data_IF_950481892664
#
_entry.id   IF_950481892664
#
_cell.length_a   1.000
_cell.length_b   1.000
_cell.length_c   1.000
_cell.angle_alpha   90.00
_cell.angle_beta   90.00
_cell.angle_gamma   90.00
#
_symmetry.space_group_name_H-M   'P 1'
#
loop_
_entity.id
_entity.type
_entity.pdbx_description
1 polymer ?
#
# COMPACT_ATOMS: atom_id res chain seq x y z
N UNK A 1 -44.91 25.00 30.73
CA UNK A 1 -44.11 25.43 31.12
C UNK A 1 -42.82 24.20 30.42
N UNK A 2 -42.80 23.90 28.81
CA UNK A 2 -42.17 23.19 28.74
C UNK A 2 -40.79 23.45 28.07
N UNK A 3 -39.78 22.80 28.80
CA UNK A 3 -38.73 23.46 29.03
C UNK A 3 -37.78 22.49 27.67
N UNK A 4 -38.28 22.74 26.63
CA UNK A 4 -37.64 22.49 25.17
C UNK A 4 -36.31 22.09 25.16
N UNK A 5 -35.73 20.84 25.54
CA UNK A 5 -34.43 20.05 25.47
C UNK A 5 -33.73 20.49 24.22
N UNK A 6 -32.26 21.38 24.15
CA UNK A 6 -32.07 20.72 22.52
C UNK A 6 -31.28 19.86 22.78
N UNK A 7 -31.07 19.02 21.32
CA UNK A 7 -30.03 18.16 21.43
C UNK A 7 -28.43 18.55 21.62
N UNK A 8 -27.87 18.11 22.22
CA UNK A 8 -26.16 18.00 22.07
C UNK A 8 -25.65 18.09 20.77
N UNK A 9 -24.85 19.00 19.74
CA UNK A 9 -24.18 17.93 18.60
C UNK A 9 -22.98 17.16 19.23
N UNK A 10 -23.95 16.24 18.59
CA UNK A 10 -22.69 15.09 18.68
C UNK A 10 -21.70 15.27 17.71
N UNK A 11 -20.25 15.35 18.62
CA UNK A 11 -19.44 15.41 18.23
C UNK A 11 -19.02 14.23 17.44
N UNK A 12 -19.17 13.89 15.77
CA UNK A 12 -18.59 13.21 15.25
C UNK A 12 -16.94 12.92 15.42
N UNK A 13 -16.98 12.05 16.59
CA UNK A 13 -15.53 11.89 16.26
C UNK A 13 -14.88 11.24 14.85
N UNK A 14 -14.70 12.45 14.45
CA UNK A 14 -13.51 11.72 13.08
C UNK A 14 -12.41 11.02 13.22
N UNK A 15 -12.63 9.76 13.25
CA UNK A 15 -12.05 8.35 13.41
C UNK A 15 -10.47 8.82 12.51
N UNK A 16 -9.54 9.62 13.11
CA UNK A 16 -8.13 9.74 12.36
C UNK A 16 -7.46 8.05 11.71
N UNK A 17 -8.37 7.73 10.64
CA UNK A 17 -7.48 7.17 9.91
C UNK A 17 -5.96 7.46 10.38
N UNK A 18 -5.56 6.12 10.86
CA UNK A 18 -4.03 6.08 11.61
C UNK A 18 -3.32 6.55 9.64
N UNK A 19 -2.41 7.72 9.72
CA UNK A 19 -2.26 8.25 8.55
C UNK A 19 -0.57 7.17 8.40
N UNK A 20 -0.65 6.16 7.92
CA UNK A 20 0.31 5.78 7.99
C UNK A 20 1.49 6.11 6.90
N UNK A 21 1.61 7.15 6.39
CA UNK A 21 2.38 7.50 4.91
C UNK A 21 3.78 7.24 4.99
N UNK A 22 3.96 7.98 6.40
CA UNK A 22 5.66 7.85 6.63
C UNK A 22 6.17 6.98 6.27
N UNK A 23 5.80 5.48 6.78
CA UNK A 23 6.10 4.38 6.15
C UNK A 23 5.41 3.89 5.40
N UNK A 24 5.21 3.79 4.69
CA UNK A 24 4.79 3.80 3.60
C UNK A 24 5.24 4.01 1.94
N UNK A 25 5.37 3.54 1.08
CA UNK A 25 6.09 3.63 -0.43
C UNK A 25 4.93 3.17 -1.41
N UNK A 26 5.26 3.42 -2.57
CA UNK A 26 4.19 3.48 -3.57
C UNK A 26 5.32 2.91 -4.85
N UNK A 27 4.60 1.29 -5.22
CA UNK A 27 5.02 0.86 -6.40
C UNK A 27 4.13 1.30 -7.46
N UNK A 28 4.48 1.21 -8.64
CA UNK A 28 4.50 1.46 -10.36
C UNK A 28 4.29 0.69 -10.86
N UNK A 29 3.43 0.12 -12.15
CA UNK A 29 3.73 -0.68 -13.34
C UNK A 29 4.12 -1.86 -12.28
N UNK A 30 3.17 -2.26 -11.35
CA UNK A 30 3.15 -3.80 -10.76
C UNK A 30 2.31 -4.11 -11.57
N UNK A 31 2.39 -5.30 -12.23
CA UNK A 31 1.50 -6.00 -13.09
C UNK A 31 0.43 -6.48 -11.93
N UNK A 32 -0.91 -6.07 -12.56
CA UNK A 32 -2.05 -6.75 -11.91
C UNK A 32 -2.29 -8.03 -12.40
N UNK A 33 -3.22 -8.68 -11.78
CA UNK A 33 -3.52 -10.59 -11.65
C UNK A 33 -4.87 -10.05 -12.39
N UNK A 34 -4.55 -10.98 -13.55
CA UNK A 34 -6.61 -11.17 -14.57
C UNK A 34 -7.21 -11.59 -13.64
N UNK A 35 -6.91 -12.48 -12.64
CA UNK A 35 -8.18 -13.08 -12.24
C UNK A 35 -9.17 -12.54 -11.35
N UNK A 36 -10.55 -12.64 -11.23
CA UNK A 36 -11.71 -12.14 -10.74
C UNK A 36 -11.47 -12.68 -9.11
N UNK A 37 -11.33 -13.05 -8.83
CA UNK A 37 -11.11 -13.83 -7.17
C UNK A 37 -10.29 -12.21 -5.81
N UNK A 38 -10.89 -12.29 -5.26
CA UNK A 38 -10.39 -11.18 -4.31
C UNK A 38 -9.09 -11.03 -4.18
N UNK A 39 -8.88 -12.71 -3.53
CA UNK A 39 -7.99 -13.14 -2.81
C UNK A 39 -6.56 -14.03 -3.81
N UNK A 40 -7.13 -14.61 -5.04
CA UNK A 40 -6.22 -14.55 -6.07
C UNK A 40 -5.43 -13.55 -5.88
N UNK A 41 -5.86 -12.57 -6.41
CA UNK A 41 -5.48 -11.26 -6.55
C UNK A 41 -5.03 -10.22 -5.76
N UNK A 42 -5.06 -10.67 -4.16
CA UNK A 42 -4.54 -10.15 -3.22
C UNK A 42 -2.87 -10.70 -2.90
N UNK A 43 -3.20 -12.33 -3.12
CA UNK A 43 -1.63 -12.99 -2.84
C UNK A 43 -0.99 -12.83 -3.91
N UNK A 44 -1.01 -12.31 -5.32
CA UNK A 44 -0.36 -12.32 -6.60
C UNK A 44 0.30 -10.77 -6.01
N UNK A 45 -0.05 -10.21 -5.50
CA UNK A 45 0.01 -9.03 -5.33
C UNK A 45 1.59 -9.19 -4.19
N UNK A 46 1.14 -9.84 -2.82
CA UNK A 46 1.97 -10.20 -2.11
C UNK A 46 3.35 -10.63 -2.78
N UNK A 47 2.96 -12.04 -3.49
CA UNK A 47 3.74 -12.78 -4.15
C UNK A 47 5.10 -11.66 -4.91
N UNK A 48 4.27 -10.77 -5.34
CA UNK A 48 5.16 -9.63 -6.69
C UNK A 48 6.03 -9.05 -5.61
N UNK A 49 5.46 -8.47 -4.34
CA UNK A 49 6.19 -7.56 -3.66
C UNK A 49 7.36 -7.99 -2.99
N UNK A 50 7.12 -9.44 -2.58
CA UNK A 50 7.86 -10.31 -1.66
C UNK A 50 9.56 -10.11 -3.01
N UNK A 51 8.78 -10.58 -4.03
CA UNK A 51 9.97 -10.76 -5.13
C UNK A 51 10.98 -9.29 -4.97
N UNK A 52 10.35 -8.67 -5.51
CA UNK A 52 10.85 -7.15 -5.73
C UNK A 52 12.07 -7.07 -4.42
N UNK A 53 11.45 -7.07 -3.19
CA UNK A 53 11.93 -6.47 -1.64
C UNK A 53 13.13 -7.85 -1.45
N UNK A 54 13.03 -8.99 -1.84
CA UNK A 54 14.60 -9.98 -2.19
C UNK A 54 15.42 -9.15 -3.24
N UNK A 55 15.11 -8.46 -4.67
CA UNK A 55 15.87 -7.82 -5.60
C UNK A 55 16.44 -6.91 -4.79
N UNK A 56 15.87 -6.21 -4.20
CA UNK A 56 16.19 -4.95 -3.73
C UNK A 56 17.23 -4.91 -1.91
N UNK A 57 17.07 -6.02 -1.67
CA UNK A 57 17.20 -6.26 -0.56
C UNK A 57 17.99 -7.85 0.10
N UNK A 58 18.46 -8.43 -0.69
CA UNK A 58 18.57 -9.99 -0.46
C UNK A 58 19.06 -10.40 0.97
N UNK A 59 19.82 -9.59 1.76
CA UNK A 59 20.12 -9.74 2.63
C UNK A 59 19.34 -9.43 3.99
N UNK A 60 18.55 -8.66 3.62
CA UNK A 60 17.71 -8.01 4.85
C UNK A 60 16.31 -8.14 4.55
N UNK A 61 15.79 -8.94 4.29
CA UNK A 61 14.52 -9.40 4.00
C UNK A 61 13.55 -9.91 5.35
N UNK A 62 14.73 -10.52 6.64
CA UNK A 62 13.92 -11.16 7.54
C UNK A 62 13.87 -9.80 8.45
N UNK A 63 13.77 -8.43 8.36
CA UNK A 63 13.81 -7.31 8.73
C UNK A 63 12.60 -6.63 8.39
N UNK A 64 12.06 -6.82 7.36
CA UNK A 64 10.78 -6.48 6.67
C UNK A 64 9.60 -7.18 6.96
N UNK A 65 8.60 -6.12 7.36
CA UNK A 65 7.25 -6.69 7.57
C UNK A 65 6.03 -5.84 6.64
N UNK A 66 5.37 -6.43 6.25
CA UNK A 66 4.60 -5.98 5.08
C UNK A 66 3.43 -5.88 6.18
N UNK A 67 2.69 -4.70 6.52
CA UNK A 67 1.70 -4.49 7.67
C UNK A 67 0.35 -4.47 6.74
N UNK A 68 0.43 -4.01 5.53
CA UNK A 68 -0.73 -3.74 4.28
C UNK A 68 -0.05 -3.38 3.59
N UNK A 69 -0.69 -4.16 2.13
CA UNK A 69 -0.53 -3.98 0.66
C UNK A 69 -2.23 -4.04 0.34
N UNK A 70 -2.12 -2.77 -0.74
CA UNK A 70 -3.36 -2.66 -1.68
C UNK A 70 -3.33 -1.81 -2.76
N UNK A 71 -4.11 -1.81 -3.62
CA UNK A 71 -3.95 -1.12 -4.88
C UNK A 71 -4.56 -0.01 -4.33
N UNK A 72 -4.10 1.14 -5.07
CA UNK A 72 -4.36 2.74 -5.12
C UNK A 72 -5.65 2.91 -6.60
N UNK A 73 -7.26 3.56 -6.16
CA UNK A 73 -7.90 3.32 -6.59
C UNK A 73 -8.86 2.54 -6.80
N UNK A 74 -10.16 2.46 -7.78
CA UNK A 74 -10.92 1.12 -7.98
C UNK A 74 -10.49 0.55 -9.26
N UNK A 75 -10.68 -0.91 -9.47
CA UNK A 75 -10.24 -1.30 -10.60
C UNK A 75 -10.98 -0.75 -11.83
N UNK A 76 -12.18 -0.40 -11.98
CA UNK A 76 -12.72 0.35 -13.07
C UNK A 76 -12.60 1.24 -13.04
N UNK A 77 -11.26 1.95 -12.48
CA UNK A 77 -10.59 3.26 -12.96
C UNK A 77 -9.66 2.65 -13.70
N UNK A 78 -8.98 1.71 -14.06
CA UNK A 78 -7.56 1.33 -15.05
C UNK A 78 -8.31 1.48 -16.38
N UNK A 79 -7.28 2.18 -17.32
CA UNK A 79 -7.07 2.05 -18.16
C UNK A 79 -6.28 0.82 -18.87
N UNK A 80 -7.01 0.47 -20.13
CA UNK A 80 -6.19 -0.50 -20.93
C UNK A 80 -4.47 -0.17 -20.23
N UNK A 81 -3.34 -1.15 -20.29
CA UNK A 81 -2.15 -1.01 -20.49
C UNK A 81 -1.72 -0.27 -18.65
N UNK A 82 -2.69 0.34 -17.94
CA UNK A 82 -2.37 0.97 -16.86
C UNK A 82 -2.44 0.61 -15.33
N UNK A 83 -1.63 -0.18 -14.84
CA UNK A 83 -1.44 -0.71 -13.58
C UNK A 83 -2.01 0.18 -12.44
N UNK A 84 -2.40 -0.23 -11.68
CA UNK A 84 -2.88 0.82 -10.67
C UNK A 84 -1.14 0.49 -9.42
N UNK A 85 -1.43 1.60 -8.99
CA UNK A 85 -0.12 1.82 -7.99
C UNK A 85 -0.45 0.90 -6.89
N UNK A 86 0.32 -0.02 -6.27
CA UNK A 86 0.94 -0.40 -5.13
C UNK A 86 0.88 0.01 -3.98
N UNK A 87 0.57 0.28 -3.11
CA UNK A 87 0.79 0.98 -1.60
C UNK A 87 1.06 -0.36 -0.63
N UNK A 88 2.02 -0.07 -0.12
CA UNK A 88 2.79 -1.18 0.76
C UNK A 88 2.94 -0.06 1.93
N UNK A 89 2.35 -0.75 3.05
CA UNK A 89 2.73 -0.15 4.45
C UNK A 89 3.76 -0.61 5.03
N UNK A 90 4.89 -0.78 6.05
CA UNK A 90 5.87 -0.81 6.51
C UNK A 90 5.63 -1.14 8.17
N UNK A 91 6.11 -1.81 8.63
CA UNK A 91 6.41 -1.55 10.43
C UNK A 91 7.00 -0.16 10.66
N UNK A 92 7.96 -0.23 10.03
CA UNK A 92 8.79 1.25 10.32
C UNK A 92 9.18 2.37 9.36
N UNK A 93 9.11 3.45 9.49
CA UNK A 93 9.62 4.60 8.68
C UNK A 93 10.79 3.71 8.34
N UNK A 94 12.09 3.46 8.78
CA UNK A 94 13.80 2.99 8.39
C UNK A 94 13.38 1.98 7.88
N UNK A 95 12.37 0.77 7.60
CA UNK A 95 12.25 0.31 6.73
C UNK A 95 11.82 0.53 5.59
N UNK A 96 10.83 1.32 5.54
CA UNK A 96 10.61 2.21 4.01
C UNK A 96 11.63 2.63 3.04
N UNK A 97 12.35 3.89 4.75
CA UNK A 97 13.68 4.37 3.97
C UNK A 97 14.89 3.49 3.25
N UNK A 98 14.76 2.50 3.63
CA UNK A 98 15.74 1.33 3.12
C UNK A 98 15.31 0.94 1.78
N UNK A 99 14.17 0.71 1.81
CA UNK A 99 13.83 0.10 0.47
C UNK A 99 13.58 1.31 -0.38
N UNK A 100 13.41 2.19 -0.25
CA UNK A 100 13.75 3.38 -1.02
C UNK A 100 15.27 3.96 -1.62
N UNK A 101 15.94 3.97 -0.37
CA UNK A 101 17.49 3.71 -0.56
C UNK A 101 17.80 2.97 -1.61
N UNK A 102 17.35 1.92 -1.49
CA UNK A 102 17.52 0.56 -2.77
C UNK A 102 16.58 1.02 -3.71
N UNK A 103 16.06 1.36 -4.28
CA UNK A 103 15.28 1.79 -5.55
C UNK A 103 15.63 1.36 -6.40
N UNK A 104 16.63 1.88 -7.09
CA UNK A 104 17.80 2.05 -7.95
C UNK A 104 18.10 0.70 -8.41
N UNK A 105 18.18 -0.46 -7.39
CA UNK A 105 17.85 -1.63 -7.56
C UNK A 105 16.89 -2.23 -8.75
N UNK A 106 15.91 -1.57 -8.89
CA UNK A 106 14.58 -1.83 -9.47
C UNK A 106 15.21 -1.71 -11.25
N UNK A 107 16.47 -0.70 -11.06
CA UNK A 107 16.93 -0.39 -12.85
C UNK A 107 16.78 -1.46 -14.07
N UNK A 108 15.99 -1.32 -14.99
CA UNK A 108 15.72 -2.41 -15.58
C UNK A 108 14.59 -3.51 -15.85
N UNK A 109 13.93 -3.75 -14.51
CA UNK A 109 12.62 -4.46 -14.25
C UNK A 109 11.31 -3.53 -14.68
N UNK A 110 11.37 -2.33 -14.96
CA UNK A 110 10.23 -1.56 -15.26
C UNK A 110 9.12 -1.44 -14.12
N UNK A 111 9.40 -1.54 -12.76
CA UNK A 111 8.94 -0.83 -11.92
C UNK A 111 9.73 0.38 -11.42
N UNK A 112 8.94 1.07 -10.47
CA UNK A 112 9.87 1.76 -9.96
C UNK A 112 8.61 2.16 -8.30
N UNK A 113 9.60 2.93 -7.40
CA UNK A 113 8.79 3.53 -6.41
C UNK A 113 9.18 4.68 -5.97
#
# INVERSE_FOLDING_TARGET
MDIKRKPAPVKVVEKSKANHGDRSAIFHRIKESDSSEPIARFEHDIVLIRQLLNQLMPQNMTGVTLLKVYRLGSLTDSKPNHSRQLKVVFSSSNERDLILQNGHKLKGSGVFI
#
